data_IF_500956768104
#
_entry.id   IF_500956768104
#
_cell.length_a   1.000
_cell.length_b   1.000
_cell.length_c   1.000
_cell.angle_alpha   90.00
_cell.angle_beta   90.00
_cell.angle_gamma   90.00
#
_symmetry.space_group_name_H-M   'P 1'
#
loop_
_entity.id
_entity.type
_entity.pdbx_description
1 polymer ?
#
# COMPACT_ATOMS: atom_id res chain seq x y z
N UNK A 1 17.83 -5.93 -19.74
CA UNK A 1 16.41 -6.19 -19.37
C UNK A 1 16.00 -5.23 -18.89
N UNK A 2 14.82 -4.86 -18.90
CA UNK A 2 14.49 -4.20 -18.65
C UNK A 2 13.86 -4.38 -17.27
N UNK A 3 13.69 -3.28 -16.05
CA UNK A 3 13.78 -3.77 -14.58
C UNK A 3 12.25 -4.02 -14.59
N UNK A 4 11.99 -4.76 -13.99
CA UNK A 4 10.54 -5.48 -14.03
C UNK A 4 9.67 -4.07 -13.08
N UNK A 5 8.28 -4.04 -13.03
CA UNK A 5 7.99 -2.96 -12.49
C UNK A 5 7.87 -2.73 -11.15
N UNK A 6 8.17 -4.32 -10.32
CA UNK A 6 7.67 -4.58 -9.11
C UNK A 6 9.67 -3.98 -8.77
N UNK A 7 10.61 -4.42 -8.94
CA UNK A 7 12.23 -3.58 -8.89
C UNK A 7 12.13 -1.98 -9.02
N UNK A 8 11.64 -1.60 -9.73
CA UNK A 8 11.13 -0.30 -10.06
C UNK A 8 10.86 0.72 -9.04
N UNK A 9 9.50 0.12 -8.49
CA UNK A 9 8.88 0.77 -6.98
C UNK A 9 9.69 0.19 -5.79
N UNK A 10 10.34 -0.80 -5.70
CA UNK A 10 11.58 -0.90 -4.46
C UNK A 10 12.02 -0.34 -4.86
N UNK A 11 13.36 0.60 -5.78
CA UNK A 11 13.86 1.30 -5.72
C UNK A 11 13.39 2.67 -5.25
N UNK A 12 12.27 2.97 -5.80
CA UNK A 12 11.62 4.59 -5.65
C UNK A 12 11.63 4.36 -3.98
N UNK A 13 10.59 3.54 -3.42
CA UNK A 13 10.36 3.26 -1.92
C UNK A 13 11.82 3.41 -1.02
N UNK A 14 12.93 2.62 -1.63
CA UNK A 14 14.52 2.90 -0.95
C UNK A 14 15.35 4.07 -1.00
N UNK A 15 15.16 4.54 -2.28
CA UNK A 15 16.00 5.66 -2.33
C UNK A 15 14.91 6.98 -1.07
N UNK A 16 13.67 6.94 -1.60
CA UNK A 16 13.38 8.24 -0.70
C UNK A 16 13.43 7.27 0.71
N UNK A 17 13.59 6.51 0.92
CA UNK A 17 13.46 5.76 2.16
C UNK A 17 14.54 6.33 3.28
N UNK A 18 15.86 6.06 2.10
CA UNK A 18 17.23 6.65 2.31
C UNK A 18 17.53 8.33 2.86
N UNK A 19 16.93 8.85 2.07
CA UNK A 19 17.06 10.36 1.67
C UNK A 19 16.20 11.07 3.12
N UNK A 20 14.92 10.32 3.50
CA UNK A 20 14.49 10.64 4.51
C UNK A 20 14.68 9.89 5.89
N UNK A 21 15.81 8.91 5.50
CA UNK A 21 15.85 8.73 7.20
C UNK A 21 14.96 7.17 7.79
N UNK A 22 14.25 6.64 7.30
CA UNK A 22 13.42 5.91 7.14
C UNK A 22 13.63 4.40 7.52
N UNK A 23 13.60 3.50 8.35
CA UNK A 23 13.92 2.08 8.02
C UNK A 23 12.82 1.63 7.56
N UNK A 24 13.31 0.74 6.53
CA UNK A 24 12.51 -0.32 5.95
C UNK A 24 13.59 -1.41 5.35
N UNK A 25 12.68 -2.30 5.84
CA UNK A 25 13.11 -3.98 5.90
C UNK A 25 12.33 -4.49 4.63
N UNK A 26 11.26 -4.52 5.43
CA UNK A 26 10.04 -5.22 3.85
C UNK A 26 9.41 -4.42 3.18
N UNK A 27 9.03 -5.00 1.94
CA UNK A 27 8.30 -4.22 1.01
C UNK A 27 7.15 -5.28 0.88
N UNK A 28 6.15 -4.83 0.87
CA UNK A 28 4.57 -5.42 0.46
C UNK A 28 3.69 -4.47 -0.86
N UNK A 29 3.44 -4.81 -1.72
CA UNK A 29 3.13 -4.73 -2.74
C UNK A 29 1.56 -5.05 -2.60
N UNK A 30 0.59 -4.00 -3.08
CA UNK A 30 -1.02 -4.36 -3.45
C UNK A 30 -1.86 -3.12 -4.41
N UNK A 31 -1.80 -4.12 -5.41
CA UNK A 31 -2.80 -3.54 -6.09
C UNK A 31 -4.00 -2.80 -5.74
N UNK A 32 -4.61 -1.91 -5.89
CA UNK A 32 -6.19 -1.35 -5.52
C UNK A 32 -6.23 -0.07 -6.35
N UNK A 33 -7.38 0.62 -5.73
CA UNK A 33 -8.05 1.93 -6.61
C UNK A 33 -9.53 1.91 -6.25
N UNK A 34 -10.26 3.48 -6.59
CA UNK A 34 -11.25 3.48 -6.01
C UNK A 34 -12.28 2.89 -6.35
N UNK A 35 -12.73 2.41 -7.43
CA UNK A 35 -13.81 2.08 -7.80
C UNK A 35 -13.25 0.34 -8.70
N UNK A 36 -14.29 -0.35 -9.32
CA UNK A 36 -14.28 -1.59 -9.68
C UNK A 36 -13.11 -1.79 -11.16
N UNK A 37 -13.52 -0.40 -12.04
CA UNK A 37 -12.71 -0.54 -13.15
C UNK A 37 -11.48 0.11 -13.15
N UNK A 38 -11.56 0.97 -12.21
CA UNK A 38 -9.72 1.62 -11.43
C UNK A 38 -9.20 0.50 -10.38
N UNK A 39 -9.62 -0.70 -10.42
CA UNK A 39 -9.17 -1.20 -8.61
C UNK A 39 -7.41 -1.83 -8.83
N UNK A 40 -6.71 -1.45 -10.55
CA UNK A 40 -5.31 -1.60 -10.39
C UNK A 40 -4.92 -0.07 -10.61
N UNK A 41 -5.07 0.99 -10.20
CA UNK A 41 -4.65 2.25 -10.56
C UNK A 41 -3.80 3.00 -9.83
N UNK A 42 -3.83 2.33 -8.88
CA UNK A 42 -3.03 2.61 -7.83
C UNK A 42 -2.35 1.29 -7.40
N UNK A 43 -1.12 1.39 -6.82
CA UNK A 43 -0.03 0.27 -6.07
C UNK A 43 -0.24 0.97 -4.55
N UNK A 44 -0.38 0.51 -3.93
CA UNK A 44 0.37 0.09 -2.00
C UNK A 44 1.33 -0.41 -1.84
N UNK A 45 2.52 -0.03 -1.01
CA UNK A 45 3.24 -0.70 -1.06
C UNK A 45 3.21 -0.20 0.67
N UNK A 46 3.51 -1.62 1.45
CA UNK A 46 3.52 -1.45 3.13
C UNK A 46 4.70 -2.06 3.54
N UNK A 47 5.12 -1.06 4.57
CA UNK A 47 6.35 -1.13 4.91
C UNK A 47 6.53 -0.65 6.31
N UNK A 48 7.65 -1.31 7.30
CA UNK A 48 7.54 -0.50 8.07
C UNK A 48 7.25 0.69 9.22
N UNK A 49 7.86 1.40 7.91
CA UNK A 49 7.58 3.24 7.97
C UNK A 49 6.42 3.53 7.91
N UNK A 50 5.40 3.03 7.10
CA UNK A 50 4.39 3.78 6.57
C UNK A 50 3.82 2.82 5.36
N UNK A 51 3.15 3.79 4.55
CA UNK A 51 2.28 3.15 3.65
C UNK A 51 2.64 4.10 2.25
N UNK A 52 3.21 3.61 0.87
CA UNK A 52 3.81 4.83 -0.32
C UNK A 52 2.17 4.03 -1.29
N UNK A 53 2.16 5.39 -1.38
CA UNK A 53 0.69 4.83 -2.62
C UNK A 53 1.99 5.42 -3.96
N UNK A 54 1.51 4.61 -5.37
CA UNK A 54 1.99 4.50 -6.03
C UNK A 54 0.71 5.24 -7.06
N UNK A 55 0.59 6.42 -7.44
CA UNK A 55 -0.82 6.57 -8.55
C UNK A 55 -0.20 7.01 -9.88
N UNK A 56 -0.28 6.12 -11.21
CA UNK A 56 0.06 6.17 -12.48
C UNK A 56 -0.81 6.74 -13.14
N UNK A 57 -1.13 8.06 -13.43
CA UNK A 57 -1.35 9.22 -14.63
C UNK A 57 -0.61 8.75 -16.09
N UNK A 58 -1.58 9.33 -16.81
CA UNK A 58 -1.43 9.23 -18.09
C UNK A 58 0.00 9.87 -18.90
N UNK A 59 0.51 10.83 -18.04
CA UNK A 59 1.69 11.28 -18.29
C UNK A 59 2.66 11.23 -16.93
N UNK A 60 2.25 11.17 -16.07
CA UNK A 60 3.01 11.10 -14.95
C UNK A 60 2.81 9.87 -13.66
N UNK A 61 3.71 9.47 -13.00
CA UNK A 61 3.78 8.80 -11.75
C UNK A 61 3.95 9.79 -10.86
N UNK A 62 2.78 9.73 -9.92
CA UNK A 62 2.62 10.40 -8.68
C UNK A 62 2.83 9.02 -7.62
N UNK A 63 4.46 9.10 -6.56
CA UNK A 63 4.33 8.46 -5.10
C UNK A 63 3.82 9.66 -3.93
N UNK A 64 3.19 9.06 -3.45
CA UNK A 64 2.60 9.65 -1.85
C UNK A 64 2.95 8.85 -0.56
N UNK A 65 3.41 9.19 0.37
CA UNK A 65 3.71 8.69 1.80
C UNK A 65 3.28 8.83 2.59
N UNK A 66 2.53 7.93 3.34
CA UNK A 66 1.80 8.33 4.62
C UNK A 66 2.34 7.38 5.67
N UNK A 67 2.61 8.07 6.56
CA UNK A 67 3.54 7.55 8.17
C UNK A 67 2.87 6.81 8.95
N UNK A 68 3.77 5.41 9.15
CA UNK A 68 2.62 4.88 10.29
C UNK A 68 2.30 4.98 11.50
N UNK A 69 2.60 6.50 12.21
CA UNK A 69 2.60 6.81 13.55
C UNK A 69 1.39 7.00 13.07
N UNK A 70 0.63 7.60 12.01
CA UNK A 70 -0.50 8.60 11.79
C UNK A 70 -1.55 7.35 11.68
N UNK A 71 -1.28 6.44 11.16
CA UNK A 71 -2.28 5.27 10.70
C UNK A 71 -2.97 4.16 11.84
N UNK A 72 -4.16 4.57 12.13
CA UNK A 72 -5.12 4.17 12.95
C UNK A 72 -5.54 2.80 13.00
N UNK A 73 -5.80 2.44 11.39
CA UNK A 73 -6.78 1.01 11.24
C UNK A 73 -6.31 0.65 9.68
N UNK A 74 -6.05 -0.18 9.73
CA UNK A 74 -6.47 -0.74 8.03
C UNK A 74 -7.22 -2.10 8.85
N UNK A 75 -8.34 -2.27 7.19
CA UNK A 75 -9.25 -3.20 7.75
C UNK A 75 -9.63 -3.56 6.15
N UNK A 76 -9.56 -5.12 6.48
CA UNK A 76 -10.17 -4.94 4.70
C UNK A 76 -11.69 -6.39 4.57
N UNK A 77 -12.63 -5.55 4.37
CA UNK A 77 -13.92 -6.40 3.86
C UNK A 77 -13.80 -7.41 2.61
N UNK A 78 -14.49 -8.61 3.05
CA UNK A 78 -14.56 -9.46 1.81
C UNK A 78 -16.07 -9.20 1.24
N UNK A 79 -15.98 -9.03 -0.16
CA UNK A 79 -16.77 -8.64 -1.37
C UNK A 79 -17.07 -9.85 -1.71
N UNK A 80 -18.03 -9.96 -2.92
CA UNK A 80 -18.18 -11.14 -3.78
C UNK A 80 -16.83 -11.23 -4.98
N UNK A 81 -16.54 -9.99 -5.44
CA UNK A 81 -15.62 -10.54 -6.20
C UNK A 81 -14.22 -9.27 -6.33
N UNK A 82 -14.61 -8.68 -5.12
CA UNK A 82 -13.63 -7.74 -4.70
C UNK A 82 -13.28 -7.82 -3.06
N UNK A 83 -11.72 -7.53 -2.32
CA UNK A 83 -12.06 -6.87 -1.08
C UNK A 83 -12.41 -5.27 -0.98
N UNK A 84 -12.99 -4.53 0.19
CA UNK A 84 -13.24 -3.62 0.64
C UNK A 84 -11.64 -3.32 1.59
N UNK A 85 -10.60 -2.53 1.17
CA UNK A 85 -9.73 -2.10 2.16
C UNK A 85 -9.92 -0.58 2.65
N UNK A 86 -10.01 -0.28 3.85
CA UNK A 86 -10.11 0.83 4.80
C UNK A 86 -8.57 1.16 5.63
N UNK A 87 -8.24 2.07 5.04
CA UNK A 87 -7.02 2.75 5.84
C UNK A 87 -7.48 4.30 6.71
N UNK A 88 -7.83 4.06 7.71
CA UNK A 88 -7.64 5.38 8.35
C UNK A 88 -6.54 5.62 9.56
N UNK A 89 -6.44 7.42 9.53
CA UNK A 89 -5.25 7.93 9.81
C UNK A 89 -5.57 9.04 10.25
N UNK A 90 -4.93 10.00 11.30
CA UNK A 90 -5.12 10.76 12.17
C UNK A 90 -4.25 12.16 11.10
N UNK A 91 -4.71 13.20 11.08
CA UNK A 91 -3.84 14.17 10.51
C UNK A 91 -3.22 15.31 10.98
N UNK A 92 -2.13 16.16 10.97
CA UNK A 92 -1.56 16.72 11.80
C UNK A 92 -2.46 17.82 12.66
N UNK A 93 -3.67 17.73 12.07
CA UNK A 93 -4.71 18.74 12.45
C UNK A 93 -5.44 18.04 14.38
N UNK A 94 -5.33 16.65 14.05
CA UNK A 94 -5.78 15.55 15.17
C UNK A 94 -7.24 15.13 14.52
N UNK A 95 -7.40 15.58 13.02
CA UNK A 95 -8.39 14.91 12.47
C UNK A 95 -8.21 13.23 12.09
N UNK A 96 -9.61 12.67 11.86
CA UNK A 96 -9.66 11.26 11.38
C UNK A 96 -10.38 11.49 9.77
N UNK A 97 -9.50 11.02 9.07
CA UNK A 97 -9.14 10.75 7.60
C UNK A 97 -9.63 9.41 7.44
N UNK A 98 -9.85 9.26 6.60
CA UNK A 98 -10.29 7.52 5.70
C UNK A 98 -10.06 7.13 4.29
N UNK A 99 -9.14 7.28 3.94
CA UNK A 99 -8.94 6.00 2.58
C UNK A 99 -9.91 4.80 2.07
N UNK A 100 -10.55 4.26 1.16
CA UNK A 100 -11.23 3.39 0.55
C UNK A 100 -10.90 3.02 -0.47
N UNK A 101 -10.87 1.87 -0.61
CA UNK A 101 -9.64 0.94 -1.77
C UNK A 101 -10.86 -0.02 -2.17
N UNK A 102 -10.69 -0.84 -3.40
CA UNK A 102 -11.21 -1.93 -3.45
C UNK A 102 -9.78 -2.60 -4.36
N UNK A 103 -9.81 -3.37 -4.03
CA UNK A 103 -8.73 -4.44 -4.01
C UNK A 103 -9.05 -5.94 -4.81
N UNK A 104 -8.81 -6.52 -5.91
CA UNK A 104 -9.20 -7.45 -6.71
C UNK A 104 -8.10 -8.40 -5.78
N UNK A 105 -9.15 -9.93 -6.23
CA UNK A 105 -9.10 -11.26 -5.49
C UNK A 105 -7.42 -11.75 -5.61
N UNK A 106 -7.08 -11.64 -6.93
CA UNK A 106 -6.10 -12.19 -7.73
C UNK A 106 -5.97 -11.01 -8.74
N UNK A 107 -4.84 -10.86 -8.94
CA UNK A 107 -4.30 -10.10 -10.38
C UNK A 107 -3.30 -10.86 -11.41
N UNK A 108 -3.29 -11.29 -12.40
CA UNK A 108 -2.84 -12.35 -13.21
C UNK A 108 -1.27 -11.67 -13.57
N UNK A 109 -0.23 -12.49 -13.22
CA UNK A 109 0.80 -12.35 -13.34
C UNK A 109 1.77 -11.52 -12.09
N UNK A 110 1.12 -11.46 -10.94
CA UNK A 110 1.45 -10.77 -9.64
C UNK A 110 1.38 -11.52 -8.67
N UNK A 111 2.54 -12.52 -8.37
CA UNK A 111 2.50 -12.95 -7.42
C UNK A 111 2.26 -12.33 -6.00
N UNK A 112 3.54 -11.06 -5.84
CA UNK A 112 3.38 -10.16 -5.09
C UNK A 112 2.21 -9.64 -4.39
N UNK A 113 1.60 -9.59 -5.05
CA UNK A 113 -0.24 -9.35 -4.76
C UNK A 113 -0.84 -10.04 -4.50
N UNK A 114 -0.82 -11.09 -4.60
CA UNK A 114 -1.67 -12.20 -3.68
C UNK A 114 -0.96 -12.61 -2.46
N UNK A 115 0.28 -12.62 -2.32
CA UNK A 115 0.83 -12.89 -0.92
C UNK A 115 0.92 -11.45 -0.12
N UNK A 116 0.65 -10.16 -0.52
CA UNK A 116 0.20 -9.32 0.39
C UNK A 116 -1.17 -8.96 0.99
N UNK A 117 -2.09 -9.14 0.05
CA UNK A 117 -3.27 -9.76 0.12
C UNK A 117 -3.63 -10.78 1.10
N UNK A 118 -2.72 -12.11 0.85
CA UNK A 118 -2.85 -13.49 2.07
C UNK A 118 -2.11 -12.18 3.68
N UNK A 119 -1.34 -11.89 3.33
CA UNK A 119 -0.56 -11.28 4.92
C UNK A 119 -2.03 -10.57 5.48
N UNK A 120 -2.44 -9.28 4.49
CA UNK A 120 -3.44 -8.48 5.17
C UNK A 120 -4.73 -9.17 6.11
N UNK A 121 -5.00 -10.14 4.70
CA UNK A 121 -6.47 -10.90 5.23
C UNK A 121 -5.87 -12.02 6.99
N UNK A 122 -4.69 -12.13 7.17
CA UNK A 122 -4.16 -13.05 7.94
C UNK A 122 -3.56 -11.98 9.33
N UNK A 123 -3.45 -10.55 8.66
CA UNK A 123 -3.37 -9.49 10.15
C UNK A 123 -2.08 -9.69 10.46
N UNK A 124 -0.25 -10.22 9.60
CA UNK A 124 0.45 -9.92 9.47
C UNK A 124 1.07 -8.99 8.47
N UNK A 125 1.01 -7.98 8.33
CA UNK A 125 1.48 -6.71 7.78
C UNK A 125 2.18 -5.90 8.80
N UNK A 126 3.48 -6.20 8.81
CA UNK A 126 4.17 -5.35 9.61
C UNK A 126 4.32 -3.72 9.85
N UNK A 127 3.10 -3.09 9.73
CA UNK A 127 3.26 -1.81 9.80
C UNK A 127 3.26 -0.66 10.65
N UNK A 128 3.67 -1.61 11.97
CA UNK A 128 4.34 -1.49 13.28
C UNK A 128 4.63 -2.65 14.08
N UNK A 129 6.40 -2.78 14.48
CA UNK A 129 6.52 -3.59 15.28
C UNK A 129 5.60 -2.77 16.36
N UNK A 130 4.71 -3.52 16.47
CA UNK A 130 4.07 -2.55 18.49
C UNK A 130 4.98 -2.91 19.56
N UNK A 131 5.49 -2.02 19.83
CA UNK A 131 5.87 -1.81 20.94
C UNK A 131 4.85 -1.53 22.13
N UNK A 132 5.04 -2.95 22.21
CA UNK A 132 3.92 -3.27 23.59
C UNK A 132 4.88 -2.48 24.65
#
# INVERSE_FOLDING_TARGET
MAASLKERLEKEVRTYSEDNHLNVQTIDFLYAGPHMRGRHSLILAFTEAGIFTFVFKLSDAEMHFLDAKTIQQIALVKKKLVYRLFIRAVTEDGELEEGKYLVSKRVLGRKWHKETLQKLIDKNIQLLTTNK
#
